data_IF_807489558991
#
_entry.id   IF_807489558991
#
_cell.length_a   1.000
_cell.length_b   1.000
_cell.length_c   1.000
_cell.angle_alpha   90.00
_cell.angle_beta   90.00
_cell.angle_gamma   90.00
#
_symmetry.space_group_name_H-M   'P 1'
#
loop_
_entity.id
_entity.type
_entity.pdbx_description
1 polymer ?
#
# COMPACT_ATOMS: atom_id res chain seq x y z
N UNK A 1 -16.07 24.12 -22.17
CA UNK A 1 -15.26 22.80 -22.56
C UNK A 1 -14.76 21.74 -21.85
N UNK A 2 -15.74 19.99 -22.11
CA UNK A 2 -15.76 19.46 -21.54
C UNK A 2 -14.40 18.94 -21.22
N UNK A 3 -13.62 19.05 -20.11
CA UNK A 3 -12.72 18.15 -19.64
C UNK A 3 -12.90 16.70 -19.66
N UNK A 4 -12.96 16.13 -20.64
CA UNK A 4 -12.61 14.84 -20.58
C UNK A 4 -11.45 14.19 -20.15
N UNK A 5 -11.32 14.00 -18.86
CA UNK A 5 -10.52 13.21 -17.79
C UNK A 5 -10.64 12.10 -18.69
N UNK A 6 -9.48 11.47 -19.22
CA UNK A 6 -9.24 10.39 -20.01
C UNK A 6 -8.76 9.39 -18.64
N UNK A 7 -9.76 8.93 -18.64
CA UNK A 7 -9.16 7.59 -16.83
C UNK A 7 -8.96 6.66 -17.80
N UNK A 8 -8.02 6.70 -18.55
CA UNK A 8 -7.26 5.46 -19.43
C UNK A 8 -5.40 5.80 -19.45
N UNK A 9 -5.21 6.66 -18.59
CA UNK A 9 -3.69 6.86 -17.78
C UNK A 9 -3.89 6.20 -16.92
N UNK A 10 -2.52 4.89 -16.91
CA UNK A 10 -2.49 4.39 -15.84
C UNK A 10 -1.69 5.26 -14.97
N UNK A 11 -1.38 5.89 -15.17
CA UNK A 11 -0.52 7.20 -13.52
C UNK A 11 -1.87 7.61 -12.96
N UNK A 12 -3.36 7.92 -13.70
CA UNK A 12 -4.41 8.22 -13.22
C UNK A 12 -4.93 7.17 -12.05
N UNK A 13 -4.57 6.31 -12.12
CA UNK A 13 -5.37 4.63 -10.72
C UNK A 13 -3.95 5.04 -9.62
N UNK A 14 -4.44 5.92 -9.13
CA UNK A 14 -3.88 6.33 -7.65
C UNK A 14 -5.40 5.33 -6.82
N UNK A 15 -4.88 4.00 -6.77
CA UNK A 15 -5.33 3.14 -6.17
C UNK A 15 -4.90 2.84 -4.52
N UNK A 16 -3.24 3.48 -4.63
CA UNK A 16 -1.98 3.40 -3.48
C UNK A 16 -1.60 5.20 -3.39
N UNK A 17 -1.51 5.34 -2.62
CA UNK A 17 -0.38 6.83 -2.49
C UNK A 17 0.21 6.62 -1.05
N UNK A 18 1.32 6.75 -0.56
CA UNK A 18 2.05 7.00 0.38
C UNK A 18 2.39 8.74 0.10
N UNK A 19 1.96 9.37 1.34
CA UNK A 19 1.90 10.51 1.35
C UNK A 19 2.27 11.35 2.76
N UNK A 20 3.05 12.62 2.93
CA UNK A 20 3.37 13.11 3.86
C UNK A 20 2.13 13.40 4.44
N UNK A 21 2.03 13.71 5.74
CA UNK A 21 0.88 13.98 6.21
C UNK A 21 -0.28 15.33 6.06
N UNK A 22 0.87 16.33 5.60
CA UNK A 22 1.08 17.92 5.04
C UNK A 22 0.27 17.48 4.22
N UNK A 23 -0.58 16.84 3.07
CA UNK A 23 -0.48 16.43 1.85
C UNK A 23 -1.65 15.39 1.77
N UNK A 24 -2.14 15.27 2.99
CA UNK A 24 -3.46 14.25 3.26
C UNK A 24 -5.03 14.13 2.41
N UNK A 25 -4.72 15.87 2.24
CA UNK A 25 -5.82 16.31 1.21
C UNK A 25 -5.65 15.58 -0.33
N UNK A 26 -4.20 15.52 -0.30
CA UNK A 26 -4.14 15.15 -1.88
C UNK A 26 -4.58 13.17 -2.21
N UNK A 27 -5.29 12.28 -0.77
CA UNK A 27 -5.44 11.33 -0.70
C UNK A 27 -7.09 11.06 -1.38
N UNK A 28 -6.96 11.88 -2.42
CA UNK A 28 -8.55 11.35 -3.24
C UNK A 28 -8.31 10.85 -4.53
N UNK A 29 -9.47 9.68 -4.36
CA UNK A 29 -9.61 8.79 -5.96
C UNK A 29 -10.16 9.82 -6.61
N UNK A 30 -9.85 9.94 -7.55
CA UNK A 30 -10.08 10.70 -8.88
C UNK A 30 -11.75 10.05 -9.49
N UNK A 31 -10.59 8.68 -9.84
CA UNK A 31 -11.91 7.38 -10.54
C UNK A 31 -13.52 7.46 -10.01
N UNK A 32 -13.30 7.82 -8.57
CA UNK A 32 -14.45 7.00 -7.97
C UNK A 32 -14.55 8.49 -7.15
N UNK A 33 -14.42 9.51 -7.02
CA UNK A 33 -14.90 10.83 -6.65
C UNK A 33 -15.06 11.00 -5.00
N UNK A 34 -14.04 9.96 -4.29
CA UNK A 34 -14.24 10.64 -3.21
C UNK A 34 -12.57 10.37 -2.67
N UNK A 35 -12.42 10.69 -0.64
CA UNK A 35 -11.41 10.59 -0.57
C UNK A 35 -11.20 8.88 -0.25
N UNK A 36 -9.71 9.14 -0.13
CA UNK A 36 -9.14 7.61 0.21
C UNK A 36 -8.94 7.17 1.49
N UNK A 37 -9.03 6.23 2.34
CA UNK A 37 -9.19 5.77 3.45
C UNK A 37 -7.60 5.92 3.92
N UNK A 38 -6.86 6.61 5.02
CA UNK A 38 -5.77 6.24 5.53
C UNK A 38 -5.60 4.75 6.38
N UNK A 39 -4.03 4.22 6.57
CA UNK A 39 -4.06 3.37 6.90
C UNK A 39 -2.69 3.06 7.39
N UNK A 40 -2.50 2.42 8.89
CA UNK A 40 -0.81 2.31 9.64
C UNK A 40 -0.34 1.12 8.95
N UNK A 41 -0.02 0.44 8.33
CA UNK A 41 0.42 -0.96 8.22
C UNK A 41 1.72 -1.11 8.72
N UNK A 42 1.67 -2.46 9.59
CA UNK A 42 3.24 -3.24 10.00
C UNK A 42 3.60 -3.43 9.67
N UNK A 43 4.90 -3.96 8.47
CA UNK A 43 5.54 -4.36 7.77
C UNK A 43 6.43 -5.82 8.62
N UNK A 44 6.25 -7.00 8.70
CA UNK A 44 7.42 -7.43 8.74
C UNK A 44 8.20 -8.27 7.72
N UNK A 45 9.89 -7.91 7.76
CA UNK A 45 10.55 -8.23 6.74
C UNK A 45 11.99 -8.82 8.02
N UNK A 46 12.63 -9.90 7.54
CA UNK A 46 13.74 -10.15 7.90
C UNK A 46 13.71 -10.32 9.18
N UNK A 47 13.07 -10.67 9.69
CA UNK A 47 13.04 -10.71 11.35
C UNK A 47 12.29 -9.29 12.17
N UNK A 48 12.36 -8.52 11.24
CA UNK A 48 11.87 -6.82 11.80
C UNK A 48 10.93 -6.37 11.42
N UNK A 49 10.35 -5.57 12.20
CA UNK A 49 8.97 -4.38 11.76
C UNK A 49 9.00 -3.31 11.50
N UNK A 50 8.38 -2.84 10.83
CA UNK A 50 8.50 -1.66 10.29
C UNK A 50 6.70 -1.05 10.02
N UNK A 51 7.18 0.41 10.50
CA UNK A 51 5.63 1.07 9.80
C UNK A 51 6.64 2.12 9.11
N UNK A 52 5.13 2.72 8.82
CA UNK A 52 4.98 4.14 7.96
C UNK A 52 5.70 5.32 8.87
N UNK A 53 6.99 6.14 8.34
CA UNK A 53 7.21 7.19 9.28
C UNK A 53 5.85 8.08 9.66
N UNK A 54 6.44 8.98 10.80
CA UNK A 54 5.77 9.59 12.18
C UNK A 54 4.65 10.32 10.99
N UNK A 55 5.43 11.25 9.90
CA UNK A 55 5.12 12.14 9.08
C UNK A 55 4.29 11.90 7.79
N UNK A 56 4.35 10.09 7.61
CA UNK A 56 4.01 9.60 6.67
C UNK A 56 2.25 8.97 6.65
N UNK A 57 1.80 8.62 6.05
CA UNK A 57 0.21 7.16 5.70
C UNK A 57 0.58 7.17 4.52
N UNK A 58 0.05 5.69 4.44
CA UNK A 58 -0.98 5.19 3.37
C UNK A 58 -1.91 5.19 3.12
N UNK A 59 -2.29 5.73 2.38
CA UNK A 59 -3.56 5.85 1.30
C UNK A 59 -4.43 4.86 0.62
N UNK A 60 -5.73 4.27 0.06
CA UNK A 60 -6.32 3.29 -0.41
C UNK A 60 -7.63 3.88 -0.72
N UNK A 61 -7.69 3.05 -2.17
CA UNK A 61 -9.00 3.20 -2.21
C UNK A 61 -9.49 2.10 -2.73
N UNK A 62 -10.45 1.30 -1.61
CA UNK A 62 -11.24 0.49 -1.27
C UNK A 62 -11.70 -0.44 -2.66
N UNK A 63 -12.85 0.75 -3.40
CA UNK A 63 -13.26 0.55 -4.57
C UNK A 63 -12.33 0.75 -5.76
N UNK A 64 -11.33 0.75 -6.40
CA UNK A 64 -10.62 0.29 -6.59
C UNK A 64 -9.87 -0.91 -6.52
N UNK A 65 -9.22 -1.40 -5.48
CA UNK A 65 -8.66 -2.16 -5.34
C UNK A 65 -10.23 -3.42 -5.42
N UNK A 66 -11.22 -3.36 -5.06
CA UNK A 66 -12.24 -3.91 -5.27
C UNK A 66 -12.67 -4.46 -6.73
N UNK A 67 -12.41 -3.34 -7.69
CA UNK A 67 -12.64 -3.54 -9.01
C UNK A 67 -11.29 -4.12 -9.82
N UNK A 68 -10.07 -3.69 -9.32
CA UNK A 68 -8.99 -4.66 -9.99
C UNK A 68 -9.00 -6.22 -9.32
N UNK A 69 -9.14 -6.34 -8.51
CA UNK A 69 -9.51 -7.51 -7.57
C UNK A 69 -10.66 -8.86 -8.41
N UNK A 70 -11.97 -7.76 -8.40
CA UNK A 70 -12.76 -8.56 -9.65
C UNK A 70 -12.00 -9.07 -10.63
N UNK A 71 -11.32 -8.62 -11.38
CA UNK A 71 -10.81 -8.70 -12.73
C UNK A 71 -9.97 -9.32 -12.88
N UNK A 72 -8.86 -9.04 -11.57
CA UNK A 72 -7.42 -10.39 -11.90
C UNK A 72 -7.96 -11.57 -10.61
N UNK A 73 -9.42 -11.61 -10.06
CA UNK A 73 -9.37 -12.76 -9.73
C UNK A 73 -8.80 -13.07 -8.47
N UNK A 74 -8.57 -11.68 -7.79
CA UNK A 74 -7.51 -11.94 -6.33
C UNK A 74 -8.27 -10.84 -5.55
N UNK A 75 -8.04 -11.00 -4.22
CA UNK A 75 -8.70 -10.87 -2.81
C UNK A 75 -8.10 -9.02 -3.00
N UNK A 76 -8.99 -7.80 -2.82
CA UNK A 76 -8.57 -6.68 -2.62
C UNK A 76 -7.54 -6.18 -1.72
N UNK A 77 -7.05 -7.30 -0.31
CA UNK A 77 -6.25 -6.99 0.45
C UNK A 77 -5.04 -7.55 -0.06
N UNK A 78 -4.59 -8.69 -1.21
CA UNK A 78 -3.64 -9.34 -1.78
C UNK A 78 -2.92 -7.86 -3.10
N UNK A 79 -3.65 -7.08 -3.33
CA UNK A 79 -3.57 -6.51 -3.93
C UNK A 79 -2.90 -5.09 -3.40
N UNK A 80 -3.30 -4.85 -2.58
CA UNK A 80 -3.14 -3.62 -1.43
C UNK A 80 -1.57 -3.96 -0.66
N UNK A 81 -1.66 -5.27 -0.36
CA UNK A 81 -0.56 -5.83 0.28
C UNK A 81 0.80 -5.80 -0.66
N UNK A 82 0.56 -6.62 -2.03
CA UNK A 82 1.31 -5.92 -3.27
C UNK A 82 1.88 -5.15 -3.48
N UNK A 83 1.31 -3.53 -3.55
CA UNK A 83 1.85 -2.36 -3.67
C UNK A 83 2.45 -2.13 -2.48
N UNK A 84 1.89 -2.21 -1.19
CA UNK A 84 2.76 -2.34 0.05
C UNK A 84 4.24 -2.57 -0.06
N UNK A 85 4.51 -4.13 -0.62
CA UNK A 85 5.45 -4.53 -1.01
C UNK A 85 6.47 -3.44 -1.43
N UNK A 86 5.78 -3.84 -2.76
CA UNK A 86 6.93 -2.84 -4.23
C UNK A 86 7.31 -1.24 -3.24
N UNK A 87 6.47 -1.00 -2.51
CA UNK A 87 7.03 0.37 -1.76
C UNK A 87 7.99 0.64 -0.74
N UNK A 88 7.79 -0.65 -0.49
CA UNK A 88 8.79 -0.74 0.27
C UNK A 88 10.11 -1.66 0.01
N UNK A 89 9.85 -2.17 -1.05
CA UNK A 89 11.64 -2.75 -1.39
C UNK A 89 12.16 -1.21 -2.01
N UNK A 90 11.28 -0.73 -2.75
CA UNK A 90 11.70 0.57 -3.36
C UNK A 90 12.19 1.93 -2.35
N UNK A 91 11.55 1.48 -0.89
CA UNK A 91 12.09 2.28 0.06
C UNK A 91 13.37 2.30 0.32
N UNK A 92 13.75 0.88 0.37
CA UNK A 92 14.58 -0.20 1.00
C UNK A 92 15.95 0.18 0.34
N UNK A 93 15.81 0.15 -0.97
CA UNK A 93 16.70 0.08 -2.02
C UNK A 93 17.57 1.58 -1.92
N UNK A 94 16.47 2.62 -1.30
CA UNK A 94 16.93 4.16 -1.02
C UNK A 94 17.07 4.92 -2.61
N UNK A 95 15.76 3.93 -3.50
CA UNK A 95 15.18 4.80 -4.43
C UNK A 95 13.85 5.89 -4.18
N UNK A 96 13.26 5.28 -2.89
CA UNK A 96 11.65 6.48 -2.54
C UNK A 96 12.35 7.64 -2.57
N UNK A 97 11.79 8.93 -3.34
CA UNK A 97 11.66 10.06 -2.66
C UNK A 97 11.35 10.27 -1.08
N UNK A 98 11.98 9.94 0.20
CA UNK A 98 12.05 10.13 1.55
C UNK A 98 11.92 8.66 2.22
N UNK A 99 11.75 9.34 4.00
CA UNK A 99 11.96 8.14 4.47
C UNK A 99 10.28 7.61 4.73
N UNK A 100 9.95 6.90 3.79
CA UNK A 100 8.27 6.67 3.68
C UNK A 100 8.11 5.20 5.03
N UNK A 101 9.07 4.59 5.70
CA UNK A 101 9.18 3.93 6.80
C UNK A 101 10.03 3.94 7.23
N UNK A 102 9.80 3.48 9.12
CA UNK A 102 11.17 3.96 10.09
C UNK A 102 10.81 2.10 10.42
N UNK A 103 11.95 1.72 10.94
CA UNK A 103 11.86 0.53 12.01
C UNK A 103 11.33 1.09 13.48
N UNK A 104 10.94 -0.35 13.64
CA UNK A 104 9.80 -0.42 15.09
C UNK A 104 11.03 -1.55 16.03
N UNK A 105 10.96 -2.41 15.87
CA UNK A 105 11.91 -3.48 16.52
C UNK A 105 11.90 -4.35 15.97
N UNK A 106 12.86 -5.89 16.52
CA UNK A 106 12.79 -7.15 16.38
C UNK A 106 11.85 -7.63 16.73
N UNK A 107 10.98 -8.94 16.10
CA UNK A 107 9.91 -9.32 16.43
C UNK A 107 9.25 -10.27 15.43
N UNK A 108 8.68 -11.71 15.76
CA UNK A 108 8.14 -11.96 15.03
C UNK A 108 6.45 -11.91 15.31
N UNK A 109 6.08 -11.80 13.67
CA UNK A 109 4.63 -11.33 13.17
C UNK A 109 3.66 -12.35 14.32
N UNK A 110 3.85 -13.36 15.06
CA UNK A 110 3.24 -14.34 16.90
C UNK A 110 3.23 -13.16 17.82
N UNK A 111 4.20 -11.76 17.73
CA UNK A 111 4.31 -11.06 18.97
C UNK A 111 3.36 -9.77 18.79
N UNK A 112 2.03 -10.26 17.42
CA UNK A 112 1.23 -9.00 17.39
C UNK A 112 0.06 -9.87 16.57
N UNK A 113 -0.10 -11.25 17.00
CA UNK A 113 -1.37 -11.74 15.98
C UNK A 113 -2.82 -11.66 16.77
N UNK A 114 -3.14 -11.30 15.70
CA UNK A 114 -4.88 -10.87 15.75
C UNK A 114 -5.14 -9.47 14.86
N UNK A 115 -4.07 -8.91 14.77
CA UNK A 115 -4.06 -7.61 14.15
C UNK A 115 -4.14 -7.47 12.40
N UNK A 116 -5.41 -6.89 11.94
CA UNK A 116 -5.10 -6.94 10.68
C UNK A 116 -4.60 -5.79 9.95
N UNK A 117 -3.73 -5.16 10.56
CA UNK A 117 -2.78 -4.15 9.86
C UNK A 117 -1.61 -4.60 9.87
N UNK A 118 -0.94 -5.99 10.19
CA UNK A 118 0.18 -6.65 9.42
C UNK A 118 -0.06 -7.11 8.35
N UNK A 119 1.24 -6.67 7.27
CA UNK A 119 1.62 -7.31 5.97
C UNK A 119 3.42 -8.67 6.35
N UNK A 120 2.44 -9.56 6.34
CA UNK A 120 4.29 -10.41 6.00
C UNK A 120 4.77 -10.32 5.00
N UNK A 121 6.27 -9.69 4.36
CA UNK A 121 6.64 -9.95 3.66
C UNK A 121 6.95 -11.57 2.75
N UNK A 122 7.35 -12.16 3.79
CA UNK A 122 7.39 -13.65 3.65
C UNK A 122 6.35 -14.77 3.02
N UNK A 123 5.10 -14.08 3.22
CA UNK A 123 3.42 -14.61 2.60
C UNK A 123 3.44 -14.27 0.98
N UNK A 124 3.85 -13.20 0.66
CA UNK A 124 3.47 -12.86 -0.66
C UNK A 124 4.28 -13.31 -1.80
N UNK A 125 6.02 -13.75 -1.26
CA UNK A 125 6.33 -14.16 -2.15
C UNK A 125 6.23 -14.97 -2.72
N UNK A 126 5.71 -16.04 -2.07
CA UNK A 126 5.87 -18.25 -1.95
C UNK A 126 4.77 -18.00 -3.08
N UNK A 127 3.83 -17.39 -2.83
CA UNK A 127 2.59 -18.08 -4.25
C UNK A 127 2.86 -17.24 -5.36
N UNK A 128 4.35 -17.36 -5.89
CA UNK A 128 4.93 -16.81 -7.76
C UNK A 128 5.55 -17.90 -8.15
N UNK A 129 5.47 -19.75 -7.66
CA UNK A 129 6.27 -20.40 -8.40
C UNK A 129 5.73 -21.69 -7.93
N UNK A 130 4.73 -22.26 -9.06
CA UNK A 130 4.15 -23.59 -9.19
C UNK A 130 3.23 -23.82 -10.00
N UNK A 131 3.73 -23.54 -11.61
CA UNK A 131 2.51 -24.46 -12.57
C UNK A 131 3.46 -24.75 -13.27
#
# INVERSE_FOLDING_TARGET
MTVESDISDPGSLRAFSILPNTDSDEAFCARHGREMRSIDPVIHRDGALYTTAEDFSVYTCNRCLAEIGERAGVKPVDLYRGHLIDAFETWDQNEAPGEWFRYLCEGTPDDLDGDDRIIRFDEVTEGGEGA
#
